data_IF_156189542448
#
_entry.id   IF_156189542448
#
_cell.length_a   1.000
_cell.length_b   1.000
_cell.length_c   1.000
_cell.angle_alpha   90.00
_cell.angle_beta   90.00
_cell.angle_gamma   90.00
#
_symmetry.space_group_name_H-M   'P 1'
#
loop_
_entity.id
_entity.type
_entity.pdbx_description
1 polymer ?
#
# COMPACT_ATOMS: atom_id res chain seq x y z
N UNK A 1 32.89 79.20 -27.40
CA UNK A 1 31.95 78.47 -28.72
C UNK A 1 32.51 77.02 -28.41
N UNK A 2 31.95 76.58 -27.67
CA UNK A 2 31.49 75.14 -27.14
C UNK A 2 30.46 74.15 -28.15
N UNK A 3 31.17 73.45 -28.99
CA UNK A 3 30.44 72.19 -29.67
C UNK A 3 30.17 71.10 -29.07
N UNK A 4 28.81 70.79 -29.16
CA UNK A 4 27.68 69.57 -28.25
C UNK A 4 28.14 68.27 -29.43
N UNK A 5 28.47 66.89 -29.06
CA UNK A 5 28.15 66.02 -29.86
C UNK A 5 27.25 65.67 -30.39
N UNK A 6 26.70 64.80 -31.11
CA UNK A 6 25.24 64.26 -31.37
C UNK A 6 24.58 63.04 -30.82
N UNK A 7 23.92 63.00 -30.20
CA UNK A 7 23.13 61.82 -29.45
C UNK A 7 22.93 60.59 -29.97
N UNK A 8 23.63 59.67 -29.55
CA UNK A 8 23.38 57.97 -29.60
C UNK A 8 21.81 57.65 -29.36
N UNK A 9 21.12 57.43 -30.30
CA UNK A 9 19.54 56.82 -30.01
C UNK A 9 19.40 55.56 -29.49
N UNK A 10 19.83 54.53 -28.56
CA UNK A 10 19.81 53.11 -28.25
C UNK A 10 18.17 52.96 -28.12
N UNK A 11 18.13 52.27 -29.42
CA UNK A 11 16.83 51.13 -30.07
C UNK A 11 16.88 50.28 -28.97
N UNK A 12 16.19 50.00 -27.83
CA UNK A 12 16.06 49.34 -26.95
C UNK A 12 14.94 48.25 -27.67
N UNK A 13 15.79 46.77 -27.88
CA UNK A 13 14.79 45.52 -28.85
C UNK A 13 14.04 45.38 -27.16
N UNK A 14 12.92 45.01 -27.03
CA UNK A 14 12.07 44.24 -26.24
C UNK A 14 11.97 42.80 -26.84
N UNK A 15 12.41 41.84 -25.93
CA UNK A 15 12.78 41.06 -26.52
C UNK A 15 11.58 40.08 -25.84
N UNK A 16 10.22 39.57 -26.38
CA UNK A 16 9.20 39.39 -25.64
C UNK A 16 9.39 37.83 -26.32
N UNK A 17 9.92 37.13 -25.07
CA UNK A 17 9.96 35.88 -24.75
C UNK A 17 8.21 35.16 -24.57
N UNK A 18 7.76 34.53 -25.79
CA UNK A 18 6.85 33.55 -25.69
C UNK A 18 6.92 32.20 -25.31
N UNK A 19 6.39 32.27 -24.23
CA UNK A 19 6.78 30.85 -23.07
C UNK A 19 5.55 30.06 -23.58
N UNK A 20 5.61 29.51 -24.21
CA UNK A 20 4.75 28.46 -24.65
C UNK A 20 3.97 28.26 -23.34
N UNK A 21 2.59 28.45 -23.62
CA UNK A 21 1.96 27.67 -22.50
C UNK A 21 1.74 26.08 -23.23
N UNK A 22 2.59 25.19 -22.00
CA UNK A 22 2.74 23.65 -22.56
C UNK A 22 1.46 23.15 -21.58
N UNK A 23 0.05 23.32 -22.66
CA UNK A 23 -1.20 23.00 -22.48
C UNK A 23 -0.72 21.52 -21.43
N UNK A 24 -1.17 21.49 -20.06
CA UNK A 24 -1.30 20.05 -19.56
C UNK A 24 -1.98 19.36 -19.87
N UNK A 25 -2.25 18.60 -20.82
CA UNK A 25 -3.06 17.51 -21.35
C UNK A 25 -3.30 17.32 -20.41
N UNK A 26 -4.88 17.05 -20.10
CA UNK A 26 -5.42 16.23 -18.39
C UNK A 26 -5.24 15.02 -18.96
N UNK A 27 -4.46 14.77 -17.78
CA UNK A 27 -4.30 12.97 -17.34
C UNK A 27 -5.56 12.90 -17.37
N UNK A 28 -5.24 11.04 -17.85
CA UNK A 28 -6.78 10.32 -18.33
C UNK A 28 -6.62 9.74 -17.01
N UNK A 29 -8.05 9.80 -16.09
CA UNK A 29 -7.82 8.07 -14.29
C UNK A 29 -7.17 7.28 -15.28
N UNK A 30 -6.94 6.80 -16.09
CA UNK A 30 -6.61 5.10 -16.34
C UNK A 30 -4.78 5.55 -16.27
N UNK A 31 -4.65 6.93 -17.37
CA UNK A 31 -3.27 7.11 -16.92
C UNK A 31 -2.52 7.42 -15.77
N UNK A 32 -3.65 8.07 -14.75
CA UNK A 32 -3.18 8.54 -13.67
C UNK A 32 -3.05 7.31 -12.59
N UNK A 33 -3.53 6.14 -13.07
CA UNK A 33 -3.40 4.96 -12.24
C UNK A 33 -2.27 4.23 -12.41
N UNK A 34 -1.91 4.04 -14.08
CA UNK A 34 -0.83 3.20 -14.19
C UNK A 34 0.05 4.34 -13.34
N UNK A 35 0.75 5.59 -13.51
CA UNK A 35 1.70 6.35 -12.96
C UNK A 35 1.67 6.33 -11.48
N UNK A 36 0.43 6.06 -10.57
CA UNK A 36 0.38 6.15 -9.43
C UNK A 36 1.05 4.67 -8.94
N UNK A 37 0.91 3.08 -9.85
CA UNK A 37 1.15 2.30 -10.00
C UNK A 37 2.52 1.94 -10.00
N UNK A 38 3.43 2.58 -11.01
CA UNK A 38 4.82 2.69 -11.83
C UNK A 38 5.53 3.01 -10.68
N UNK A 39 5.03 4.85 -10.10
CA UNK A 39 5.78 5.43 -9.12
C UNK A 39 6.08 4.43 -8.06
N UNK A 40 5.39 3.74 -7.40
CA UNK A 40 4.91 2.14 -6.24
C UNK A 40 5.68 1.84 -6.60
N UNK A 41 5.98 0.40 -7.71
CA UNK A 41 6.90 -0.13 -8.06
C UNK A 41 8.30 0.38 -7.92
N UNK A 42 9.02 1.80 -8.36
CA UNK A 42 9.87 2.25 -8.47
C UNK A 42 10.45 2.53 -7.05
N UNK A 43 9.87 1.93 -6.30
CA UNK A 43 10.35 2.38 -4.60
C UNK A 43 11.04 1.08 -3.75
N UNK A 44 11.70 1.44 -3.00
CA UNK A 44 12.77 -0.12 -2.55
C UNK A 44 11.59 -0.85 -1.38
N UNK A 45 11.40 0.05 -0.50
CA UNK A 45 10.21 -0.02 0.77
C UNK A 45 8.74 1.24 1.06
N UNK A 46 8.14 0.45 1.59
CA UNK A 46 7.04 1.26 2.41
C UNK A 46 6.43 0.73 3.17
N UNK A 47 5.92 1.60 4.59
CA UNK A 47 5.28 1.36 5.31
C UNK A 47 3.79 1.56 5.17
N UNK A 48 2.88 0.89 5.56
CA UNK A 48 1.76 0.99 5.43
C UNK A 48 1.04 0.33 6.32
N UNK A 49 -0.26 1.05 6.96
CA UNK A 49 -1.71 0.44 8.12
C UNK A 49 -2.15 0.28 7.23
N UNK A 50 -3.02 -0.66 6.89
CA UNK A 50 -4.34 -1.15 6.60
C UNK A 50 -5.63 -1.51 8.05
N UNK A 51 -6.66 -1.05 7.56
CA UNK A 51 -7.95 -1.31 8.69
C UNK A 51 -8.87 -1.49 7.86
N UNK A 52 -9.53 -2.28 8.18
CA UNK A 52 -11.17 -3.11 8.06
C UNK A 52 -12.23 -3.13 9.07
N UNK A 53 -13.10 -2.69 8.90
CA UNK A 53 -14.30 -2.90 10.18
C UNK A 53 -15.23 -3.37 9.30
N UNK A 54 -15.78 -4.51 9.70
CA UNK A 54 -16.91 -5.41 9.08
C UNK A 54 -17.89 -5.58 10.41
N UNK A 55 -18.65 -4.74 11.12
CA UNK A 55 -19.72 -5.11 11.68
C UNK A 55 -18.63 -4.46 12.89
N UNK A 56 -19.34 -6.26 14.01
CA UNK A 56 -17.71 -5.91 15.05
C UNK A 56 -16.82 -6.86 14.72
N UNK A 57 -15.89 -7.11 13.75
CA UNK A 57 -14.87 -7.18 12.94
C UNK A 57 -14.25 -6.20 12.30
N UNK A 58 -12.88 -6.04 13.38
CA UNK A 58 -12.08 -5.09 13.63
C UNK A 58 -10.41 -5.85 12.75
N UNK A 59 -10.07 -5.48 11.73
CA UNK A 59 -8.96 -6.23 11.27
C UNK A 59 -7.34 -5.31 11.27
N UNK A 60 -6.63 -4.91 11.93
CA UNK A 60 -5.06 -3.92 11.66
C UNK A 60 -4.15 -4.41 11.06
N UNK A 61 -3.67 -4.17 10.42
CA UNK A 61 -2.24 -4.57 9.62
C UNK A 61 -1.45 -3.58 9.22
N UNK A 62 -0.14 -3.63 10.34
CA UNK A 62 1.23 -2.65 10.40
C UNK A 62 1.70 -3.23 9.43
N UNK A 63 2.69 -2.49 8.27
CA UNK A 63 3.35 -3.24 7.63
C UNK A 63 4.54 -2.43 6.86
N UNK A 64 6.14 -3.18 7.20
CA UNK A 64 7.35 -2.27 6.84
C UNK A 64 7.57 -3.56 5.52
N UNK A 65 7.46 -2.95 4.68
CA UNK A 65 7.82 -3.88 3.40
C UNK A 65 8.96 -3.32 2.00
N UNK A 66 10.05 -4.37 2.12
CA UNK A 66 10.91 -3.94 0.38
C UNK A 66 10.39 -4.94 -0.50
N UNK A 67 11.47 -5.05 -1.12
CA UNK A 67 11.04 -5.58 -2.65
C UNK A 67 11.11 -7.19 -2.06
N UNK A 68 11.46 -8.13 -1.44
CA UNK A 68 11.65 -9.20 -1.66
C UNK A 68 11.16 -9.99 0.09
N UNK A 69 11.37 -8.87 0.67
CA UNK A 69 11.40 -9.26 1.93
C UNK A 69 10.31 -8.27 3.12
N UNK A 70 9.75 -8.64 4.16
CA UNK A 70 8.80 -7.97 4.81
C UNK A 70 8.25 -8.37 6.35
N UNK A 71 8.04 -7.22 6.82
CA UNK A 71 6.84 -7.90 8.47
C UNK A 71 5.59 -7.08 8.42
N UNK A 72 4.52 -8.16 8.78
CA UNK A 72 3.55 -7.73 8.68
C UNK A 72 2.66 -7.88 9.95
N UNK A 73 2.13 -7.64 11.08
CA UNK A 73 1.98 -7.79 12.23
C UNK A 73 0.22 -7.09 12.49
N UNK A 74 -0.50 -8.12 12.66
CA UNK A 74 -1.97 -8.13 12.91
C UNK A 74 -2.58 -8.05 14.02
N UNK A 75 -3.64 -7.21 14.08
CA UNK A 75 -4.55 -7.52 15.41
C UNK A 75 -5.75 -7.60 14.54
N UNK A 76 -6.24 -8.77 14.93
CA UNK A 76 -7.47 -9.29 15.05
C UNK A 76 -8.50 -9.27 16.08
N UNK A 77 -9.62 -8.59 15.79
CA UNK A 77 -10.75 -8.60 16.44
C UNK A 77 -12.00 -8.82 16.12
N UNK A 78 -12.89 -9.80 16.95
CA UNK A 78 -14.11 -10.28 16.57
C UNK A 78 -14.72 -10.30 17.58
N UNK A 79 -15.96 -9.19 18.20
CA UNK A 79 -16.84 -9.03 19.34
C UNK A 79 -15.25 -8.27 20.23
N UNK A 80 -15.58 -9.18 21.49
CA UNK A 80 -14.71 -9.06 22.36
C UNK A 80 -13.69 -9.57 22.49
N UNK A 81 -13.40 -10.29 21.65
CA UNK A 81 -11.52 -11.15 21.83
C UNK A 81 -10.98 -10.52 20.68
N UNK A 82 -9.52 -10.42 21.20
CA UNK A 82 -8.76 -10.15 20.32
C UNK A 82 -7.52 -10.95 20.03
N UNK A 83 -7.19 -11.07 18.41
CA UNK A 83 -5.81 -12.00 18.63
C UNK A 83 -4.87 -11.29 17.63
N UNK A 84 -3.66 -11.77 18.11
CA UNK A 84 -2.41 -11.37 16.93
C UNK A 84 -2.02 -12.65 16.40
N UNK A 85 -1.29 -11.79 15.15
CA UNK A 85 -0.17 -12.90 14.15
C UNK A 85 0.94 -11.50 13.92
N UNK A 86 1.98 -12.14 13.46
CA UNK A 86 3.21 -11.47 12.96
C UNK A 86 3.26 -12.57 11.82
N UNK A 87 3.76 -11.91 10.45
CA UNK A 87 4.45 -12.85 9.40
C UNK A 87 5.28 -11.85 8.85
N UNK A 88 6.68 -12.87 8.63
CA UNK A 88 7.78 -12.47 8.16
C UNK A 88 7.88 -13.02 7.20
N UNK A 89 8.44 -12.23 5.75
CA UNK A 89 9.22 -13.05 4.68
C UNK A 89 10.10 -12.39 4.45
N UNK A 90 10.86 -13.19 4.49
CA UNK A 90 12.15 -13.16 3.94
C UNK A 90 12.49 -13.84 2.40
N UNK A 91 13.69 -14.24 1.71
CA UNK A 91 14.09 -14.62 0.79
C UNK A 91 13.63 -16.05 0.13
N UNK A 92 13.94 -16.50 1.16
CA UNK A 92 13.28 -17.81 1.17
C UNK A 92 12.14 -18.48 1.56
N UNK A 93 11.77 -18.15 2.47
CA UNK A 93 10.60 -18.75 3.44
C UNK A 93 10.02 -17.29 4.00
N UNK A 94 8.10 -17.90 4.33
CA UNK A 94 8.04 -17.22 5.19
C UNK A 94 7.63 -17.65 6.40
N UNK A 95 7.38 -16.51 7.62
CA UNK A 95 7.30 -17.58 8.95
C UNK A 95 5.97 -16.65 9.21
N UNK A 96 5.09 -17.53 10.42
CA UNK A 96 4.33 -17.19 10.81
C UNK A 96 4.09 -17.27 12.39
N UNK A 97 3.69 -16.23 13.65
CA UNK A 97 3.62 -16.43 14.95
C UNK A 97 2.32 -15.86 15.13
N UNK A 98 1.65 -16.67 15.73
CA UNK A 98 0.06 -16.18 16.50
C UNK A 98 -0.20 -16.47 17.60
N UNK A 99 -1.36 -16.37 18.44
CA UNK A 99 -2.35 -16.51 19.33
C UNK A 99 -2.79 -17.76 19.02
N UNK A 100 -3.56 -18.45 19.52
CA UNK A 100 -4.64 -19.52 19.12
C UNK A 100 -5.85 -18.96 18.68
N UNK A 101 -6.68 -18.09 19.03
CA UNK A 101 -7.49 -17.37 18.49
C UNK A 101 -7.41 -16.86 16.55
N UNK A 102 -6.11 -15.99 16.44
CA UNK A 102 -6.30 -15.19 15.83
C UNK A 102 -5.29 -16.32 14.59
N UNK A 103 -4.93 -17.79 14.51
CA UNK A 103 -4.27 -18.86 13.83
C UNK A 103 -5.83 -19.48 13.51
N UNK A 104 -6.73 -19.60 14.31
CA UNK A 104 -7.77 -20.51 13.70
C UNK A 104 -8.93 -18.96 13.07
N UNK A 105 -9.53 -18.01 13.68
CA UNK A 105 -10.25 -17.25 13.18
C UNK A 105 -9.62 -16.83 11.94
N UNK A 106 -8.40 -16.04 11.85
CA UNK A 106 -7.73 -15.04 10.80
C UNK A 106 -6.95 -15.81 10.06
N UNK A 107 -6.07 -16.96 10.45
CA UNK A 107 -5.90 -17.43 9.30
C UNK A 107 -6.31 -18.67 8.75
N UNK A 108 -7.53 -19.48 9.34
CA UNK A 108 -8.04 -20.27 9.06
C UNK A 108 -7.59 -21.74 9.31
N UNK A 109 -6.39 -21.73 10.39
CA UNK A 109 -5.88 -22.80 10.52
C UNK A 109 -6.66 -23.71 11.08
N UNK A 110 -6.08 -25.11 11.55
CA UNK A 110 -7.04 -26.22 12.19
C UNK A 110 -6.83 -25.39 14.49
N UNK A 111 -7.73 -25.75 14.75
CA UNK A 111 -8.39 -25.02 16.05
C UNK A 111 -6.90 -26.33 16.80
N UNK A 112 -7.06 -27.55 16.49
CA UNK A 112 -6.22 -28.38 17.93
C UNK A 112 -4.87 -28.11 17.14
N UNK A 113 -4.07 -28.25 16.19
CA UNK A 113 -2.79 -27.45 15.91
C UNK A 113 -2.75 -25.75 16.59
N UNK A 114 -3.34 -24.91 15.94
CA UNK A 114 -3.33 -23.58 16.50
C UNK A 114 -3.01 -23.77 18.25
N UNK A 115 -3.99 -23.92 18.95
CA UNK A 115 -3.79 -24.73 20.40
C UNK A 115 -2.37 -24.95 20.80
N UNK A 116 -2.02 -26.20 20.29
CA UNK A 116 -0.53 -26.33 20.08
C UNK A 116 0.57 -25.56 19.67
N UNK A 117 0.42 -25.03 18.70
CA UNK A 117 1.09 -23.85 18.32
C UNK A 117 1.46 -22.50 18.01
N UNK A 118 0.74 -22.56 19.36
CA UNK A 118 0.37 -20.57 19.70
C UNK A 118 1.85 -20.34 19.92
N UNK A 119 1.59 -18.95 19.53
CA UNK A 119 3.29 -18.51 19.60
C UNK A 119 4.64 -19.27 19.85
N UNK A 120 4.36 -20.08 18.98
CA UNK A 120 5.38 -20.73 17.83
C UNK A 120 5.62 -20.36 16.83
N UNK A 121 7.41 -20.13 16.31
CA UNK A 121 7.28 -19.67 14.68
C UNK A 121 7.29 -20.86 13.84
N UNK A 122 6.13 -20.68 12.88
CA UNK A 122 6.02 -21.81 11.74
C UNK A 122 6.56 -21.40 10.76
N UNK A 123 7.71 -21.70 9.48
CA UNK A 123 8.32 -21.62 8.64
C UNK A 123 7.62 -22.16 7.36
N UNK A 124 7.31 -21.50 6.30
CA UNK A 124 6.95 -22.13 4.93
C UNK A 124 7.86 -21.43 4.14
N UNK A 125 8.11 -22.69 3.56
CA UNK A 125 9.27 -22.50 2.08
C UNK A 125 8.93 -21.65 0.96
N UNK A 126 9.20 -20.90 0.42
CA UNK A 126 9.51 -20.86 -0.75
C UNK A 126 8.01 -21.40 -1.93
N UNK A 127 8.58 -22.60 -1.51
CA UNK A 127 7.74 -23.33 -2.95
C UNK A 127 7.08 -24.37 -2.25
N UNK A 128 6.35 -23.78 -1.21
CA UNK A 128 4.98 -24.78 -0.63
C UNK A 128 3.72 -23.64 -1.00
N UNK A 129 2.44 -24.56 -1.37
CA UNK A 129 1.11 -23.82 -1.82
C UNK A 129 1.04 -22.78 -0.89
N UNK A 130 1.46 -22.58 0.56
CA UNK A 130 0.98 -21.83 1.26
C UNK A 130 1.50 -20.77 0.97
N UNK A 131 2.39 -20.82 0.96
CA UNK A 131 3.65 -19.38 0.83
C UNK A 131 3.02 -18.30 0.52
N UNK A 132 2.38 -18.25 -1.34
CA UNK A 132 1.40 -16.91 -1.49
C UNK A 132 0.22 -16.87 -1.01
N UNK A 133 0.13 -17.53 -0.07
CA UNK A 133 -1.25 -17.29 0.90
C UNK A 133 -0.41 -16.21 1.67
N UNK A 134 0.24 -16.77 2.72
CA UNK A 134 1.16 -16.48 4.22
C UNK A 134 1.60 -14.71 3.18
N UNK A 135 2.24 -15.00 2.01
CA UNK A 135 3.39 -13.92 1.67
C UNK A 135 2.71 -12.83 0.65
N UNK A 136 1.55 -12.93 0.48
CA UNK A 136 0.51 -11.89 0.30
C UNK A 136 0.91 -10.65 0.96
N UNK A 137 0.67 -9.49 0.85
CA UNK A 137 0.85 -8.00 0.75
C UNK A 137 2.19 -7.55 1.82
N UNK A 138 2.70 -8.97 2.07
CA UNK A 138 3.99 -8.65 2.56
C UNK A 138 5.41 -8.55 1.67
N UNK A 139 5.38 -7.94 1.06
CA UNK A 139 6.49 -7.31 -0.20
C UNK A 139 5.96 -6.17 -0.74
N UNK A 140 7.07 -5.22 -1.43
CA UNK A 140 6.34 -4.13 -1.84
C UNK A 140 5.63 -4.41 -3.24
N UNK A 141 5.93 -5.45 -4.33
CA UNK A 141 5.20 -5.81 -4.87
C UNK A 141 4.00 -6.06 -4.96
N UNK A 142 3.70 -7.03 -3.70
CA UNK A 142 2.55 -7.70 -3.63
C UNK A 142 1.38 -6.44 -2.91
N UNK A 143 1.93 -5.56 -2.27
CA UNK A 143 1.16 -4.50 -2.11
C UNK A 143 0.75 -3.57 -3.16
N UNK A 144 2.10 -3.35 -4.07
CA UNK A 144 1.60 -1.68 -4.70
C UNK A 144 0.52 -2.99 -6.21
N UNK A 145 0.68 -4.22 -6.34
CA UNK A 145 -0.32 -5.11 -7.18
C UNK A 145 -1.49 -5.17 -6.32
N UNK A 146 -1.61 -5.46 -5.26
CA UNK A 146 -3.03 -5.44 -4.22
C UNK A 146 -3.91 -3.84 -4.66
N UNK A 147 -3.21 -2.84 -5.15
CA UNK A 147 -3.69 -1.42 -5.53
C UNK A 147 -4.52 -1.34 -6.85
N UNK A 148 -4.32 -2.33 -7.51
CA UNK A 148 -4.93 -2.44 -8.78
C UNK A 148 -6.20 -2.59 -9.14
N UNK A 149 -6.87 -1.77 -9.46
CA UNK A 149 -8.70 -1.98 -9.84
C UNK A 149 -8.74 -2.73 -10.62
N UNK A 150 -10.03 -3.71 -10.55
CA UNK A 150 -10.57 -4.00 -11.85
C UNK A 150 -11.24 -3.22 -12.30
N UNK A 151 -12.11 -2.69 -13.66
CA UNK A 151 -13.09 -2.18 -14.24
C UNK A 151 -12.01 -0.29 -14.70
N UNK A 152 -12.67 0.10 -15.31
CA UNK A 152 -12.41 1.47 -15.75
C UNK A 152 -12.34 2.54 -14.47
N UNK A 153 -11.21 2.92 -14.36
CA UNK A 153 -10.91 4.30 -13.79
C UNK A 153 -11.72 5.61 -14.19
N UNK A 154 -12.45 5.78 -12.98
CA UNK A 154 -12.83 7.73 -12.90
C UNK A 154 -12.22 8.38 -11.79
N UNK A 155 -12.35 9.50 -12.39
CA UNK A 155 -11.26 10.91 -11.69
C UNK A 155 -12.05 10.82 -9.98
N UNK A 156 -11.03 10.14 -8.79
CA UNK A 156 -11.50 11.10 -7.35
C UNK A 156 -11.75 12.49 -7.16
N UNK A 157 -12.95 12.66 -6.67
CA UNK A 157 -13.01 13.94 -5.75
C UNK A 157 -11.59 14.76 -5.44
N UNK A 158 -11.32 16.09 -5.94
CA UNK A 158 -9.90 16.51 -5.15
C UNK A 158 -10.43 16.71 -3.47
N UNK A 159 -9.18 16.34 -3.03
CA UNK A 159 -9.37 16.25 -1.55
C UNK A 159 -7.81 16.80 -0.51
N UNK A 160 -7.60 16.39 0.46
CA UNK A 160 -6.20 16.60 1.30
C UNK A 160 -5.93 15.32 2.66
N UNK A 161 -5.30 15.20 2.67
CA UNK A 161 -4.65 13.95 3.50
C UNK A 161 -3.65 14.45 4.58
N UNK A 162 -3.96 14.21 5.59
CA UNK A 162 -2.82 14.74 6.64
C UNK A 162 -1.76 16.12 6.09
N UNK A 163 -3.14 17.18 5.81
CA UNK A 163 -3.00 18.55 5.52
C UNK A 163 -2.45 18.51 4.06
N UNK A 164 -1.97 17.84 3.28
CA UNK A 164 -1.26 17.70 1.88
C UNK A 164 -2.49 17.82 0.66
N UNK A 165 -2.51 18.32 -0.41
CA UNK A 165 -3.21 18.32 -1.28
C UNK A 165 -2.43 17.14 -2.23
N UNK A 166 -4.25 15.92 -2.33
CA UNK A 166 -4.12 14.84 -3.22
C UNK A 166 -4.36 14.56 -4.33
N UNK A 167 -4.09 13.92 -5.47
CA UNK A 167 -4.93 13.46 -6.63
C UNK A 167 -5.45 12.19 -6.71
N UNK A 168 -6.65 11.74 -7.21
CA UNK A 168 -6.88 10.74 -7.13
C UNK A 168 -7.77 9.83 -8.32
N UNK A 169 -7.75 8.39 -7.71
CA UNK A 169 -9.06 7.52 -9.00
C UNK A 169 -9.55 6.85 -8.26
N UNK A 170 -11.10 6.78 -8.65
CA UNK A 170 -11.98 5.68 -8.20
C UNK A 170 -12.27 4.72 -9.48
N UNK A 171 -12.78 3.73 -8.83
CA UNK A 171 -13.49 2.80 -8.98
C UNK A 171 -14.58 1.78 -8.81
N UNK A 172 -15.44 1.22 -9.14
CA UNK A 172 -16.30 0.09 -8.41
C UNK A 172 -16.12 -1.65 -8.40
N UNK A 173 -15.95 -1.90 -7.19
CA UNK A 173 -15.60 -3.33 -7.15
C UNK A 173 -16.55 -4.07 -6.58
N UNK A 174 -16.90 -5.26 -6.76
CA UNK A 174 -17.54 -6.28 -6.10
C UNK A 174 -17.05 -6.65 -5.37
N UNK A 175 -17.16 -7.00 -3.18
CA UNK A 175 -16.89 -7.26 -2.47
C UNK A 175 -17.53 -7.74 -1.68
N UNK A 176 -16.93 -9.29 -1.54
CA UNK A 176 -18.29 -10.19 -0.54
C UNK A 176 -19.52 -10.10 -1.30
N UNK A 177 -19.78 -10.13 -2.70
CA UNK A 177 -21.43 -10.13 -3.40
C UNK A 177 -21.51 -8.45 -3.67
N UNK A 178 -20.88 -7.80 -2.58
CA UNK A 178 -21.60 -5.72 -2.58
C UNK A 178 -20.76 -5.18 -3.82
N UNK A 179 -21.76 -4.22 -4.07
CA UNK A 179 -20.82 -3.16 -4.92
C UNK A 179 -20.43 -1.79 -4.37
N UNK A 180 -18.96 -2.19 -3.94
CA UNK A 180 -18.14 -0.67 -3.04
C UNK A 180 -17.55 0.24 -4.17
N UNK A 181 -17.59 1.06 -3.39
CA UNK A 181 -16.30 2.15 -3.80
C UNK A 181 -14.83 2.55 -3.73
N UNK A 182 -13.96 2.41 -4.56
CA UNK A 182 -13.05 2.21 -4.23
C UNK A 182 -12.36 3.61 -4.62
N UNK A 183 -11.55 4.08 -3.30
CA UNK A 183 -10.96 5.46 -3.79
C UNK A 183 -9.24 4.87 -3.74
N UNK A 184 -8.00 5.84 -4.72
CA UNK A 184 -6.70 5.45 -4.20
C UNK A 184 -6.56 6.86 -4.79
N UNK A 185 -5.64 7.44 -3.94
CA UNK A 185 -4.97 8.89 -3.54
C UNK A 185 -3.55 9.04 -3.79
N UNK A 186 -2.85 9.48 -4.40
CA UNK A 186 -1.53 9.95 -4.68
C UNK A 186 -0.92 11.50 -4.75
N UNK A 187 0.14 11.54 -4.09
CA UNK A 187 0.45 13.03 -3.94
C UNK A 187 0.37 13.73 -5.07
N UNK A 188 -0.22 15.12 -5.17
CA UNK A 188 -0.59 15.81 -6.01
C UNK A 188 0.82 16.58 -6.66
N UNK A 189 1.69 16.57 -6.31
CA UNK A 189 3.09 17.20 -6.53
C UNK A 189 4.09 16.16 -6.81
N UNK A 190 5.29 16.15 -7.12
CA UNK A 190 6.26 15.57 -7.78
C UNK A 190 5.92 13.74 -7.82
N UNK A 191 6.70 13.12 -7.37
CA UNK A 191 6.37 11.60 -7.95
C UNK A 191 4.93 11.45 -7.55
N UNK A 192 3.75 10.75 -7.69
CA UNK A 192 2.60 10.55 -7.57
C UNK A 192 2.53 9.13 -6.75
N UNK A 193 3.25 9.45 -5.88
CA UNK A 193 3.19 8.12 -4.69
C UNK A 193 2.14 7.63 -3.90
N UNK A 194 1.35 6.39 -3.58
CA UNK A 194 -0.14 6.07 -2.93
C UNK A 194 0.37 6.82 -1.80
N UNK A 195 -0.91 7.19 -1.05
CA UNK A 195 -0.90 7.89 0.43
C UNK A 195 -1.83 7.27 0.92
N UNK A 196 -3.13 7.04 0.23
CA UNK A 196 -4.41 6.10 0.64
C UNK A 196 -5.22 5.64 -0.35
N UNK A 197 -5.71 4.27 0.05
CA UNK A 197 -6.89 3.66 -0.89
C UNK A 197 -7.64 3.49 0.39
N UNK A 198 -8.80 3.66 -0.05
CA UNK A 198 -10.35 3.79 0.88
C UNK A 198 -11.20 2.54 -0.33
N UNK A 199 -11.95 1.98 0.59
CA UNK A 199 -13.24 1.34 0.12
C UNK A 199 -14.35 1.41 1.27
N UNK A 200 -15.29 2.19 0.78
CA UNK A 200 -16.55 1.36 1.69
C UNK A 200 -18.05 1.19 1.30
N UNK A 201 -19.12 0.54 1.94
CA UNK A 201 -19.91 0.07 1.82
C UNK A 201 -20.89 0.32 2.78
N UNK A 202 -22.13 1.07 3.08
CA UNK A 202 -22.77 1.47 4.70
C UNK A 202 -21.57 1.47 5.80
N UNK A 203 -21.93 0.26 6.74
CA UNK A 203 -21.15 0.59 7.66
C UNK A 203 -19.52 0.09 7.67
N UNK A 204 -19.44 -0.37 6.20
CA UNK A 204 -18.39 -1.62 6.12
C UNK A 204 -17.30 -0.45 6.14
N UNK A 205 -16.06 0.04 6.30
CA UNK A 205 -14.77 0.50 5.45
C UNK A 205 -13.54 -0.12 5.70
N UNK A 206 -12.49 0.13 4.83
CA UNK A 206 -11.63 -0.54 4.36
C UNK A 206 -10.47 0.77 4.35
N UNK A 207 -9.60 1.05 4.69
CA UNK A 207 -8.74 1.80 4.29
C UNK A 207 -7.15 1.21 4.95
N UNK A 208 -6.07 1.69 3.90
CA UNK A 208 -4.75 1.57 3.39
C UNK A 208 -4.18 2.66 3.36
N UNK A 209 -3.10 3.12 4.43
CA UNK A 209 -2.47 4.58 4.26
C UNK A 209 -0.94 3.81 4.21
N UNK A 210 -0.01 5.00 3.54
CA UNK A 210 0.86 4.35 3.29
C UNK A 210 2.16 5.72 3.40
N UNK A 211 2.80 5.36 4.19
CA UNK A 211 4.33 6.40 4.70
C UNK A 211 5.84 5.96 3.95
N UNK A 212 6.51 6.92 5.07
CA UNK A 212 7.86 6.10 4.97
C UNK A 212 8.62 5.09 3.52
N UNK A 213 8.34 6.18 2.59
CA UNK A 213 8.90 5.33 1.46
C UNK A 213 10.64 4.98 1.31
N UNK A 214 10.88 4.30 1.14
CA UNK A 214 12.44 4.03 0.80
C UNK A 214 13.12 4.17 2.13
N UNK A 215 12.46 3.78 3.50
CA UNK A 215 13.37 3.94 4.88
C UNK A 215 13.36 2.27 4.55
N UNK A 216 14.84 1.94 5.28
CA UNK A 216 15.19 0.98 5.41
C UNK A 216 14.78 -0.23 6.35
N UNK A 217 14.15 -1.18 5.51
CA UNK A 217 13.28 -2.24 5.97
C UNK A 217 14.55 -3.63 6.28
N UNK A 218 14.26 -3.86 7.49
CA UNK A 218 15.74 -4.78 7.98
C UNK A 218 14.55 -5.96 8.62
N UNK A 219 14.91 -6.99 8.20
CA UNK A 219 14.08 -8.45 8.82
C UNK A 219 15.22 -9.33 9.12
N UNK A 220 14.81 -9.92 9.95
CA UNK A 220 15.47 -11.03 10.69
C UNK A 220 14.68 -12.19 10.97
N UNK A 221 15.04 -13.17 10.36
CA UNK A 221 14.17 -14.47 10.49
C UNK A 221 14.62 -15.07 11.63
N UNK A 222 13.21 -15.80 12.33
CA UNK A 222 13.32 -16.44 13.71
C UNK A 222 14.47 -17.57 13.90
N UNK A 223 15.04 -17.05 14.71
CA UNK A 223 16.55 -18.53 15.26
C UNK A 223 15.71 -19.58 15.11
N UNK A 224 14.62 -20.07 15.44
CA UNK A 224 13.66 -21.08 15.50
C UNK A 224 12.80 -21.51 14.93
N UNK A 225 11.76 -21.93 14.62
CA UNK A 225 10.41 -22.24 13.46
C UNK A 225 10.56 -23.84 13.27
N UNK A 226 9.14 -24.29 13.17
CA UNK A 226 8.82 -25.20 13.19
C UNK A 226 8.06 -25.58 11.60
N UNK A 227 8.93 -26.71 10.92
CA UNK A 227 8.02 -26.77 9.53
C UNK A 227 6.18 -27.14 9.43
N UNK A 228 5.70 -26.02 8.14
CA UNK A 228 4.57 -25.99 8.26
C UNK A 228 4.11 -27.55 7.91
N UNK A 229 4.47 -28.13 7.30
CA UNK A 229 4.23 -29.66 6.96
C UNK A 229 4.48 -30.97 8.20
N UNK A 230 4.89 -30.12 9.28
CA UNK A 230 4.71 -31.44 10.65
C UNK A 230 3.80 -30.51 11.69
N UNK A 231 3.34 -29.14 11.09
CA UNK A 231 2.37 -28.74 12.02
C UNK A 231 0.80 -29.33 12.31
N UNK A 232 0.16 -29.53 11.16
CA UNK A 232 -0.93 -29.95 10.79
C UNK A 232 -1.64 -28.51 10.99
N UNK A 233 -0.99 -27.83 10.42
CA UNK A 233 -2.06 -26.60 10.17
C UNK A 233 -2.76 -26.24 8.87
N UNK A 234 -2.61 -26.95 8.17
CA UNK A 234 -3.07 -26.70 6.82
C UNK A 234 -4.33 -27.45 6.94
#
# INVERSE_FOLDING_TARGET
MRRYPPGIVMLAFALVCVIPAVSLAATTPGTLLSRILAAGRAQHSVHYVSTAQLGTLRVVQVGDVGAVEGIQRITYQKARTTGHVTVIVSARSAYIRGDAFALVNYMGFNAAASAKYANTWVSIPHGDRDYANVAGNVTLPSVIDSLQGRGHPAAAPDTTIGGRRVVGVQWRALVGGKLVVVRLYARASGRPLPVEQRATHGSAAVSVTFSRWNERVRITAPKSSVPIATTGLE
#
